data_IF_421597218987
#
_entry.id   IF_421597218987
#
_cell.length_a   1.000
_cell.length_b   1.000
_cell.length_c   1.000
_cell.angle_alpha   90.00
_cell.angle_beta   90.00
_cell.angle_gamma   90.00
#
_symmetry.space_group_name_H-M   'P 1'
#
loop_
_entity.id
_entity.type
_entity.pdbx_description
1 polymer ?
#
# COMPACT_ATOMS: atom_id res chain seq x y z
N UNK A 1 -56.98 -22.75 37.58
CA UNK A 1 -57.60 -22.44 36.46
C UNK A 1 -56.07 -22.66 35.41
N UNK A 2 -56.15 -23.32 34.87
CA UNK A 2 -54.87 -24.34 34.05
C UNK A 2 -55.13 -23.22 32.47
N UNK A 3 -54.15 -22.37 32.39
CA UNK A 3 -54.18 -22.32 30.84
C UNK A 3 -53.01 -22.84 29.87
N UNK A 4 -53.56 -23.73 29.09
CA UNK A 4 -53.22 -24.02 28.02
C UNK A 4 -52.27 -23.10 26.96
N UNK A 5 -51.38 -22.81 26.84
CA UNK A 5 -50.50 -21.88 25.92
C UNK A 5 -50.41 -22.84 24.16
N UNK A 6 -51.42 -22.76 23.38
CA UNK A 6 -51.28 -23.42 21.94
C UNK A 6 -50.03 -22.40 21.30
N UNK A 7 -48.33 -22.69 21.09
CA UNK A 7 -47.68 -21.85 20.16
C UNK A 7 -48.03 -22.98 18.67
N UNK A 8 -48.13 -21.68 17.89
CA UNK A 8 -48.33 -22.08 16.29
C UNK A 8 -46.81 -22.50 15.63
N UNK A 9 -46.86 -23.52 15.44
CA UNK A 9 -45.04 -24.05 14.60
C UNK A 9 -45.71 -23.10 12.83
N UNK A 10 -44.99 -21.79 12.47
CA UNK A 10 -44.87 -21.34 11.63
C UNK A 10 -43.28 -21.85 10.73
N UNK A 11 -43.73 -22.83 9.87
CA UNK A 11 -42.51 -23.13 8.98
C UNK A 11 -42.15 -21.94 7.85
N UNK A 12 -41.38 -21.65 8.23
CA UNK A 12 -40.41 -20.62 7.33
C UNK A 12 -39.66 -21.57 6.35
N UNK A 13 -40.10 -21.15 4.97
CA UNK A 13 -39.44 -21.75 4.18
C UNK A 13 -38.47 -20.62 3.74
N UNK A 14 -37.02 -20.82 3.92
CA UNK A 14 -35.92 -20.09 3.59
C UNK A 14 -35.61 -20.36 2.15
N UNK A 15 -36.15 -19.76 1.00
CA UNK A 15 -35.42 -19.96 -0.28
C UNK A 15 -34.03 -18.97 0.08
N UNK A 16 -33.08 -20.07 0.21
CA UNK A 16 -31.49 -19.39 -0.21
C UNK A 16 -31.40 -19.29 -1.79
N UNK A 17 -31.77 -17.59 -1.74
CA UNK A 17 -31.26 -17.52 -3.36
C UNK A 17 -29.54 -17.47 -3.09
N UNK A 18 -28.93 -18.60 -3.54
CA UNK A 18 -27.42 -18.74 -3.60
C UNK A 18 -27.04 -17.57 -4.71
N UNK A 19 -26.73 -16.51 -4.11
CA UNK A 19 -25.41 -14.96 -4.76
C UNK A 19 -24.20 -15.77 -4.41
N UNK A 20 -23.32 -15.74 -5.33
CA UNK A 20 -21.90 -16.24 -5.67
C UNK A 20 -21.81 -15.38 -4.32
N UNK A 21 -20.76 -15.82 -3.17
CA UNK A 21 -20.50 -14.76 -2.56
C UNK A 21 -19.15 -14.40 -2.56
N UNK A 22 -18.92 -13.47 -3.06
CA UNK A 22 -17.63 -13.36 -3.32
C UNK A 22 -16.26 -13.47 -2.00
N UNK A 23 -15.61 -14.31 -3.00
CA UNK A 23 -14.57 -15.04 -1.80
C UNK A 23 -13.72 -14.22 -0.62
N UNK A 24 -14.43 -14.15 0.98
CA UNK A 24 -13.47 -13.60 1.53
C UNK A 24 -12.92 -14.86 2.61
N UNK A 25 -11.78 -14.72 1.96
CA UNK A 25 -10.19 -15.43 2.33
C UNK A 25 -10.04 -14.30 3.87
N UNK A 26 -9.55 -14.73 4.43
CA UNK A 26 -8.51 -13.76 5.67
C UNK A 26 -7.16 -14.45 5.40
N UNK A 27 -6.64 -13.72 5.62
CA UNK A 27 -5.00 -13.89 5.28
C UNK A 27 -3.82 -13.15 6.25
N UNK A 28 -3.03 -14.66 6.54
CA UNK A 28 -2.09 -14.01 7.47
C UNK A 28 -0.92 -13.16 6.65
N UNK A 29 -0.84 -12.04 6.74
CA UNK A 29 0.47 -11.32 5.72
C UNK A 29 1.44 -10.97 7.51
N UNK A 30 2.85 -11.24 6.80
CA UNK A 30 3.65 -10.62 7.80
C UNK A 30 4.54 -9.62 7.43
N UNK A 31 4.52 -8.17 7.80
CA UNK A 31 4.82 -7.19 7.64
C UNK A 31 6.42 -6.74 8.24
N UNK A 32 7.24 -5.62 7.94
CA UNK A 32 7.92 -5.65 8.46
C UNK A 32 7.86 -3.92 8.47
N UNK A 33 7.63 -3.49 9.69
CA UNK A 33 7.22 -1.79 10.10
C UNK A 33 8.69 -1.07 10.44
N UNK A 34 8.61 -0.22 9.81
CA UNK A 34 9.81 0.88 10.08
C UNK A 34 9.36 2.15 10.70
N UNK A 35 9.57 2.48 12.05
CA UNK A 35 9.32 3.92 12.59
C UNK A 35 10.46 5.47 11.47
N UNK A 36 10.32 5.68 11.35
CA UNK A 36 11.13 7.01 10.40
C UNK A 36 12.03 7.87 11.11
N UNK A 37 11.12 8.30 12.04
CA UNK A 37 11.65 9.26 13.16
C UNK A 37 13.39 8.47 13.66
N UNK A 38 12.91 6.80 14.17
CA UNK A 38 13.99 6.19 14.76
C UNK A 38 14.72 5.29 13.79
N UNK A 39 14.36 4.49 12.78
CA UNK A 39 15.09 4.10 12.14
C UNK A 39 14.47 2.61 12.45
N UNK A 40 13.72 2.18 13.94
CA UNK A 40 13.35 1.07 14.11
C UNK A 40 12.77 -0.18 13.36
N UNK A 41 13.26 -0.83 13.12
CA UNK A 41 12.26 -1.99 12.50
C UNK A 41 11.71 -3.16 13.43
N UNK A 42 10.31 -3.46 13.33
CA UNK A 42 8.99 -4.45 13.77
C UNK A 42 8.79 -4.86 12.64
N UNK A 43 9.31 -6.49 12.92
CA UNK A 43 8.11 -7.45 11.93
C UNK A 43 6.76 -7.55 12.75
N UNK A 44 5.44 -7.33 11.94
CA UNK A 44 4.18 -8.18 12.64
C UNK A 44 3.40 -8.70 12.04
N UNK A 45 2.68 -9.52 12.47
CA UNK A 45 1.17 -10.07 11.57
C UNK A 45 -0.05 -9.74 11.35
N UNK A 46 -0.51 -9.47 10.70
CA UNK A 46 -2.09 -8.88 10.63
C UNK A 46 -2.80 -9.64 9.71
N UNK A 47 -3.99 -10.40 10.51
CA UNK A 47 -4.93 -11.11 9.75
C UNK A 47 -5.58 -10.03 8.51
N UNK A 48 -5.41 -10.25 7.37
CA UNK A 48 -6.12 -9.04 6.35
C UNK A 48 -7.19 -9.79 5.44
N UNK A 49 -8.16 -9.10 5.44
CA UNK A 49 -9.79 -9.41 4.78
C UNK A 49 -9.55 -8.17 3.63
N UNK A 50 -9.35 -8.52 2.80
CA UNK A 50 -10.09 -7.92 1.17
C UNK A 50 -11.58 -8.20 0.88
N UNK A 51 -12.15 -7.06 0.66
CA UNK A 51 -13.00 -7.55 -0.10
C UNK A 51 -13.61 -7.24 -1.70
N UNK A 52 -13.12 -7.64 -2.59
CA UNK A 52 -13.15 -7.67 -4.32
C UNK A 52 -14.21 -7.75 -4.76
N UNK A 53 -14.76 -7.10 -5.30
CA UNK A 53 -15.66 -6.92 -6.45
C UNK A 53 -15.30 -7.72 -8.01
N UNK A 54 -15.72 -8.99 -7.88
CA UNK A 54 -15.27 -9.97 -9.15
C UNK A 54 -15.32 -9.49 -10.73
N UNK A 55 -16.14 -8.08 -10.64
CA UNK A 55 -16.12 -7.50 -11.72
C UNK A 55 -16.00 -6.13 -11.78
N UNK A 56 -15.17 -5.63 -13.20
CA UNK A 56 -15.15 -4.03 -13.04
C UNK A 56 -15.14 -3.26 -14.52
N UNK A 57 -15.40 -2.46 -14.81
CA UNK A 57 -15.30 -1.88 -16.18
C UNK A 57 -14.24 -0.47 -16.55
N UNK A 58 -13.51 -0.68 -17.45
CA UNK A 58 -12.71 0.45 -18.07
C UNK A 58 -13.49 1.99 -17.89
N UNK A 59 -12.61 2.34 -16.94
CA UNK A 59 -13.14 3.77 -16.95
C UNK A 59 -14.34 3.83 -15.88
N UNK A 60 -14.55 2.91 -14.93
CA UNK A 60 -15.43 3.10 -13.78
C UNK A 60 -14.44 2.97 -12.83
N UNK A 61 -15.05 3.55 -11.58
CA UNK A 61 -14.07 4.02 -10.21
C UNK A 61 -14.71 2.36 -9.84
N UNK A 62 -13.98 1.55 -9.00
CA UNK A 62 -14.29 0.43 -8.43
C UNK A 62 -13.99 0.49 -6.81
N UNK A 63 -14.31 0.03 -5.85
CA UNK A 63 -13.97 -0.53 -4.65
C UNK A 63 -13.45 -1.42 -4.18
N UNK A 64 -12.24 -1.60 -3.02
CA UNK A 64 -11.66 -3.01 -2.85
C UNK A 64 -12.32 -2.33 -1.08
N UNK A 65 -12.59 -3.57 -0.14
CA UNK A 65 -12.38 -3.06 0.78
C UNK A 65 -11.55 -3.61 1.23
N UNK A 66 -10.79 -3.13 2.45
CA UNK A 66 -9.67 -3.73 3.67
C UNK A 66 -10.30 -3.82 4.75
N UNK A 67 -9.83 -4.78 5.59
CA UNK A 67 -9.96 -4.99 7.20
C UNK A 67 -8.64 -5.71 7.51
N UNK A 68 -8.24 -5.49 8.49
CA UNK A 68 -6.61 -5.67 9.63
C UNK A 68 -6.73 -6.20 10.75
N UNK A 69 -6.44 -6.98 11.30
CA UNK A 69 -5.98 -7.41 12.96
C UNK A 69 -5.19 -8.01 13.18
N UNK A 70 -4.27 -7.41 14.41
CA UNK A 70 -3.46 -8.15 14.65
C UNK A 70 -3.02 -8.98 15.06
N UNK A 71 -2.12 -10.16 14.94
CA UNK A 71 -1.77 -11.24 14.91
C UNK A 71 -0.98 -11.61 16.38
N UNK A 72 -1.19 -12.05 17.61
CA UNK A 72 -0.19 -12.25 18.62
C UNK A 72 0.46 -11.12 19.36
N UNK A 73 -0.09 -10.10 19.32
CA UNK A 73 0.25 -9.22 20.35
C UNK A 73 1.41 -8.30 19.82
N UNK A 74 1.73 -8.40 18.20
CA UNK A 74 2.51 -7.67 17.77
C UNK A 74 2.07 -6.10 17.41
N UNK A 75 1.20 -5.55 18.10
CA UNK A 75 1.03 -3.92 18.04
C UNK A 75 1.62 -3.27 17.74
N UNK A 76 1.97 -2.23 17.03
CA UNK A 76 2.57 -1.28 16.46
C UNK A 76 2.91 -0.26 17.76
N UNK A 77 3.74 0.51 17.95
CA UNK A 77 3.35 1.85 19.30
C UNK A 77 3.24 2.60 18.51
N UNK A 78 2.50 3.96 18.39
CA UNK A 78 2.23 4.81 18.40
C UNK A 78 3.84 6.25 18.22
N UNK A 79 4.43 6.66 17.32
CA UNK A 79 5.30 7.14 17.65
C UNK A 79 5.00 8.88 17.73
N UNK A 80 3.72 9.21 17.01
CA UNK A 80 3.12 10.59 17.23
C UNK A 80 1.54 10.48 17.31
N UNK A 81 0.90 11.90 17.88
CA UNK A 81 -0.20 11.40 17.93
C UNK A 81 -1.54 12.06 16.68
N UNK A 82 -2.29 11.72 16.59
CA UNK A 82 -3.23 11.89 15.35
C UNK A 82 -2.51 11.38 13.85
N UNK A 83 -2.64 9.97 14.02
CA UNK A 83 -1.83 9.42 12.80
C UNK A 83 -3.74 8.93 11.74
N UNK A 84 -2.68 8.97 10.60
CA UNK A 84 -3.81 8.16 9.70
C UNK A 84 -3.59 6.85 9.29
N UNK A 85 -3.96 6.35 8.96
CA UNK A 85 -3.60 4.75 8.16
C UNK A 85 -4.16 4.60 6.42
N UNK A 86 -3.13 4.70 6.15
CA UNK A 86 -2.93 4.38 4.35
C UNK A 86 -2.53 3.20 3.85
N UNK A 87 -3.90 2.26 3.33
CA UNK A 87 -4.14 1.38 2.57
C UNK A 87 -3.54 1.01 1.06
N UNK A 88 -2.60 0.56 1.32
CA UNK A 88 -2.72 -0.60 -0.66
C UNK A 88 -2.94 -1.27 -0.56
N UNK A 89 -3.59 -1.74 -1.75
CA UNK A 89 -3.98 -3.22 -2.65
C UNK A 89 -2.88 -3.36 -3.74
N UNK A 90 -2.24 -4.64 -3.93
CA UNK A 90 -1.68 -5.01 -5.12
C UNK A 90 -2.39 -5.16 -6.02
N UNK A 91 -2.42 -4.75 -7.10
CA UNK A 91 -3.15 -5.80 -8.01
C UNK A 91 -1.72 -5.99 -9.79
N UNK A 92 -2.30 -7.12 -9.96
CA UNK A 92 -1.38 -7.81 -10.81
C UNK A 92 -2.10 -7.99 -12.53
N UNK A 93 -1.32 -8.71 -13.53
CA UNK A 93 -1.66 -9.17 -14.43
C UNK A 93 -2.90 -8.23 -15.03
N UNK A 94 -3.20 -7.17 -14.69
CA UNK A 94 -4.08 -6.22 -15.42
C UNK A 94 -3.01 -5.32 -16.29
N UNK A 95 -3.24 -4.77 -17.52
CA UNK A 95 -2.19 -3.82 -17.79
C UNK A 95 -2.70 -2.37 -17.40
N UNK A 96 -1.34 -1.74 -16.86
CA UNK A 96 -1.49 -0.29 -16.29
C UNK A 96 -2.54 -0.21 -15.21
N UNK A 97 -3.17 -1.09 -14.51
CA UNK A 97 -3.34 -1.42 -13.03
C UNK A 97 -2.68 -1.91 -12.11
N UNK A 98 -1.99 -1.25 -11.17
CA UNK A 98 -1.27 -1.54 -10.24
C UNK A 98 -1.57 -1.49 -8.85
N UNK A 99 -2.28 -1.10 -8.56
CA UNK A 99 -2.62 -0.58 -6.96
C UNK A 99 -4.47 0.15 -7.06
N UNK A 100 -5.07 0.08 -6.04
CA UNK A 100 -5.85 0.47 -5.19
C UNK A 100 -5.58 1.28 -3.92
N UNK A 101 -5.38 2.29 -3.39
CA UNK A 101 -5.29 2.94 -2.17
C UNK A 101 -6.38 3.52 -1.45
N UNK A 102 -6.28 3.84 -0.11
CA UNK A 102 -7.62 4.07 0.65
C UNK A 102 -7.37 4.22 1.99
N UNK A 103 -7.92 5.14 2.69
CA UNK A 103 -7.26 6.01 4.19
C UNK A 103 -8.49 6.10 5.14
N UNK A 104 -8.07 5.70 6.36
CA UNK A 104 -9.12 5.63 7.51
C UNK A 104 -8.54 6.52 8.45
N UNK A 105 -9.06 7.17 9.41
CA UNK A 105 -8.93 7.91 10.44
C UNK A 105 -9.26 7.47 11.60
N UNK A 106 -7.65 7.32 12.35
CA UNK A 106 -7.74 6.36 13.66
C UNK A 106 -8.14 7.07 14.99
N UNK A 107 -8.69 6.68 16.53
CA UNK A 107 -8.64 7.41 16.98
C UNK A 107 -7.79 8.26 17.18
N UNK A 108 -8.20 9.05 18.17
CA UNK A 108 -7.29 10.27 18.75
C UNK A 108 -6.44 9.44 20.13
N UNK A 109 -4.76 8.80 19.68
CA UNK A 109 -4.10 8.18 20.80
C UNK A 109 -2.62 8.72 20.87
N UNK A 110 -2.55 8.37 22.34
CA UNK A 110 -1.52 9.33 22.14
C UNK A 110 -0.01 8.51 21.79
N UNK A 111 1.30 9.21 21.95
CA UNK A 111 2.45 8.72 21.71
C UNK A 111 2.82 7.25 22.63
N UNK A 112 3.77 6.94 22.41
CA UNK A 112 3.78 5.77 23.37
C UNK A 112 2.46 4.71 23.58
N UNK A 113 1.43 4.58 23.39
CA UNK A 113 0.40 3.77 23.04
C UNK A 113 0.31 3.01 22.23
N UNK A 114 -0.25 1.57 22.10
CA UNK A 114 -0.39 0.57 21.47
C UNK A 114 -0.96 1.51 20.37
N UNK A 115 -0.73 0.93 18.82
CA UNK A 115 -1.52 1.65 17.78
C UNK A 115 -2.91 0.82 17.38
N UNK A 116 -3.87 0.83 17.60
CA UNK A 116 -5.55 -0.11 16.64
C UNK A 116 -5.00 0.56 15.22
N UNK A 117 -5.68 -0.96 14.79
CA UNK A 117 -5.96 -0.79 13.29
C UNK A 117 -7.56 -0.55 13.65
N UNK A 118 -7.79 0.08 12.24
CA UNK A 118 -9.81 0.54 11.84
C UNK A 118 -10.27 -1.35 12.49
N UNK A 119 -11.28 -0.26 12.88
CA UNK A 119 -12.84 -1.86 13.14
C UNK A 119 -13.72 -1.94 12.08
N UNK A 120 -13.93 -0.56 11.18
CA UNK A 120 -14.22 -0.32 10.18
C UNK A 120 -13.69 -0.50 8.91
N UNK A 121 -14.29 -0.91 7.59
CA UNK A 121 -13.67 -1.56 6.25
C UNK A 121 -13.09 -0.30 5.80
N UNK A 122 -11.87 0.17 5.53
CA UNK A 122 -11.37 1.06 4.50
C UNK A 122 -11.56 1.07 3.03
N UNK A 123 -12.02 1.59 2.61
CA UNK A 123 -12.14 1.60 1.10
C UNK A 123 -11.41 1.75 0.56
N UNK A 124 -10.66 1.02 -0.72
CA UNK A 124 -9.38 1.59 -1.33
C UNK A 124 -10.66 1.65 -3.42
N UNK A 125 -9.81 2.84 -3.54
CA UNK A 125 -10.77 3.12 -4.63
C UNK A 125 -9.44 3.06 -5.72
N UNK A 126 -9.89 2.89 -7.06
CA UNK A 126 -8.83 2.92 -8.27
C UNK A 126 -9.81 2.82 -9.57
N UNK A 127 -8.84 3.38 -10.32
CA UNK A 127 -9.94 3.12 -11.84
C UNK A 127 -9.18 2.58 -13.02
N UNK A 128 -9.63 1.37 -13.22
CA UNK A 128 -8.85 0.33 -14.69
C UNK A 128 -9.05 1.27 -15.66
N UNK A 129 -7.88 1.40 -16.87
CA UNK A 129 -7.97 1.76 -18.07
C UNK A 129 -8.02 1.02 -19.36
N UNK A 130 -7.71 -0.32 -18.84
CA UNK A 130 -7.97 -1.61 -19.81
C UNK A 130 -8.84 -2.74 -19.53
N UNK A 131 -8.98 -3.60 -20.28
CA UNK A 131 -9.70 -5.10 -20.42
C UNK A 131 -8.56 -5.88 -19.55
N UNK A 132 -9.04 -6.86 -18.79
CA UNK A 132 -8.12 -7.77 -18.68
C UNK A 132 -8.51 -8.67 -17.39
N UNK A 133 -7.78 -9.88 -17.05
CA UNK A 133 -8.30 -10.97 -15.82
C UNK A 133 -6.88 -10.54 -14.77
N UNK A 134 -7.41 -10.45 -13.78
CA UNK A 134 -5.91 -10.28 -12.68
C UNK A 134 -5.76 -10.75 -11.04
N UNK A 135 -5.16 -10.31 -10.30
CA UNK A 135 -5.36 -10.91 -9.15
C UNK A 135 -4.92 -9.47 -8.76
N UNK A 136 -5.78 -9.25 -7.21
CA UNK A 136 -5.85 -8.30 -6.08
C UNK A 136 -5.33 -8.92 -4.75
N UNK A 137 -3.95 -7.90 -4.28
CA UNK A 137 -3.68 -8.82 -2.97
C UNK A 137 -3.16 -7.90 -2.07
N UNK A 138 -2.98 -7.88 -0.63
CA UNK A 138 -2.74 -7.05 0.38
C UNK A 138 -0.80 -6.70 -0.50
N UNK A 139 -0.84 -5.57 0.14
CA UNK A 139 -0.13 -4.79 -0.41
C UNK A 139 0.68 -4.25 0.93
N UNK A 140 1.32 -2.78 1.36
CA UNK A 140 2.22 -2.19 1.87
C UNK A 140 1.21 -1.38 2.64
N UNK A 141 1.15 -0.53 3.63
CA UNK A 141 0.13 0.21 4.37
C UNK A 141 1.38 1.14 5.57
N UNK A 142 0.87 2.15 5.75
CA UNK A 142 1.47 3.58 6.48
C UNK A 142 0.51 4.30 7.63
N UNK A 143 1.25 4.72 8.13
CA UNK A 143 0.75 5.11 9.09
C UNK A 143 1.51 6.78 9.80
N UNK A 144 0.68 7.91 8.96
CA UNK A 144 1.01 9.53 9.13
C UNK A 144 -0.07 10.38 9.39
N UNK A 145 0.14 11.43 9.00
CA UNK A 145 -0.49 12.83 9.13
C UNK A 145 -0.82 12.82 7.48
N UNK A 146 0.06 12.70 6.46
CA UNK A 146 -0.59 12.85 5.05
C UNK A 146 0.22 11.45 4.44
N UNK A 147 0.17 11.04 3.38
CA UNK A 147 0.22 10.20 2.53
C UNK A 147 2.34 10.15 2.32
N UNK A 148 2.54 11.36 2.25
CA UNK A 148 4.06 12.23 1.90
C UNK A 148 4.41 12.11 3.51
N UNK A 149 3.88 12.29 4.90
CA UNK A 149 4.51 12.82 6.18
C UNK A 149 4.04 10.98 6.93
N UNK A 150 4.97 10.04 6.63
CA UNK A 150 4.78 8.75 6.93
C UNK A 150 5.71 8.72 8.18
N UNK A 151 5.06 8.17 9.33
CA UNK A 151 5.42 8.18 10.94
C UNK A 151 5.91 6.59 10.75
N UNK A 152 5.21 5.37 10.48
CA UNK A 152 5.64 4.29 10.13
C UNK A 152 5.72 3.49 8.65
N UNK A 153 6.13 2.82 8.07
CA UNK A 153 6.06 2.25 6.96
C UNK A 153 6.11 1.20 6.79
N UNK A 154 4.89 -0.07 6.64
CA UNK A 154 4.90 -1.21 6.63
C UNK A 154 4.80 -1.86 5.18
N UNK A 155 6.01 -2.67 5.41
CA UNK A 155 5.70 -2.81 3.76
C UNK A 155 5.67 -4.94 4.06
N UNK A 156 5.22 -5.25 2.82
CA UNK A 156 4.99 -6.90 3.16
C UNK A 156 6.28 -7.70 2.85
N UNK A 157 6.35 -8.42 3.80
CA UNK A 157 7.20 -9.25 3.86
C UNK A 157 6.88 -10.49 3.35
N UNK A 158 5.47 -11.16 3.38
CA UNK A 158 5.03 -12.66 3.21
C UNK A 158 3.57 -12.36 3.47
N UNK A 159 3.34 -12.86 1.92
CA UNK A 159 1.72 -12.67 1.92
C UNK A 159 0.71 -13.97 2.45
N UNK A 160 1.37 -15.04 2.65
CA UNK A 160 0.73 -16.30 3.23
C UNK A 160 0.35 -16.64 1.99
N UNK A 161 -0.48 -17.93 2.40
CA UNK A 161 -1.66 -18.31 1.41
C UNK A 161 -2.23 -18.09 1.37
N UNK A 162 -3.11 -18.25 -0.27
CA UNK A 162 -3.94 -17.90 -0.68
C UNK A 162 -5.01 -16.52 -0.14
N UNK A 163 -4.22 -15.11 -0.34
CA UNK A 163 -4.16 -13.73 -0.18
C UNK A 163 -4.16 -13.17 -1.54
N UNK A 164 -4.41 -13.77 -2.70
CA UNK A 164 -4.94 -13.43 -4.24
C UNK A 164 -6.09 -13.74 -4.34
N UNK A 165 -6.65 -12.45 -5.12
CA UNK A 165 -8.38 -12.68 -5.48
C UNK A 165 -8.56 -12.41 -6.59
N UNK A 166 -9.35 -13.18 -7.26
CA UNK A 166 -9.35 -12.67 -8.93
C UNK A 166 -10.17 -11.67 -9.12
N UNK A 167 -10.08 -11.02 -10.18
CA UNK A 167 -10.46 -9.50 -10.57
C UNK A 167 -10.75 -9.89 -12.30
N UNK A 168 -11.90 -9.54 -12.65
CA UNK A 168 -11.85 -9.64 -14.24
C UNK A 168 -12.34 -7.74 -14.18
N UNK A 169 -11.95 -7.24 -15.46
CA UNK A 169 -12.27 -6.05 -15.69
C UNK A 169 -12.25 -6.02 -17.34
N UNK A 170 -14.03 -5.38 -17.67
CA UNK A 170 -14.84 -5.76 -18.65
C UNK A 170 -14.71 -4.35 -19.51
N UNK A 171 -14.88 -4.50 -20.67
CA UNK A 171 -15.09 -3.32 -22.30
C UNK A 171 -14.20 -3.56 -22.90
N UNK A 172 -13.86 -2.43 -24.04
CA UNK A 172 -13.28 -2.65 -25.22
C UNK A 172 -11.76 -1.78 -24.97
N UNK A 173 -11.03 -2.65 -24.88
CA UNK A 173 -9.67 -1.76 -25.11
C UNK A 173 -9.75 -0.82 -25.88
N UNK A 174 -9.37 0.41 -25.50
CA UNK A 174 -8.77 1.85 -26.36
C UNK A 174 -8.29 1.25 -27.41
N UNK A 175 -8.67 1.38 -28.60
CA UNK A 175 -8.31 1.12 -29.81
C UNK A 175 -7.28 2.18 -29.80
N UNK A 176 -5.90 2.19 -29.81
CA UNK A 176 -4.79 2.40 -29.96
C UNK A 176 -4.74 2.85 -31.04
N UNK A 177 -5.17 4.30 -31.43
CA UNK A 177 -5.17 4.87 -32.80
C UNK A 177 -3.92 4.46 -33.56
N UNK A 178 -3.45 4.02 -33.89
CA UNK A 178 -1.92 3.75 -34.79
C UNK A 178 -1.58 4.77 -35.37
N UNK A 179 -1.34 5.88 -34.34
CA UNK A 179 -0.90 6.96 -35.50
C UNK A 179 0.30 6.25 -36.08
N UNK A 180 0.07 6.25 -37.66
CA UNK A 180 0.86 6.12 -38.58
C UNK A 180 2.19 6.80 -38.57
N UNK A 181 2.84 6.42 -37.81
CA UNK A 181 4.36 7.06 -37.82
C UNK A 181 4.53 7.27 -39.71
N UNK A 182 4.01 9.25 -40.08
CA UNK A 182 4.94 8.63 -41.28
C UNK A 182 6.22 8.16 -41.55
N UNK A 183 5.84 6.91 -42.73
CA UNK A 183 7.60 6.73 -42.60
C UNK A 183 8.48 7.61 -43.71
N UNK A 184 8.98 8.05 -42.70
CA UNK A 184 10.16 9.00 -42.97
C UNK A 184 11.00 8.50 -43.44
N UNK A 185 10.74 8.27 -45.50
CA UNK A 185 11.05 7.89 -46.54
C UNK A 185 12.95 8.30 -46.43
N UNK A 186 13.67 7.56 -45.45
CA UNK A 186 14.93 7.90 -45.48
C UNK A 186 15.65 7.73 -46.73
N UNK A 187 15.88 8.86 -47.54
CA UNK A 187 16.98 9.63 -48.67
C UNK A 187 18.57 9.56 -47.69
N UNK A 188 19.06 8.03 -48.26
CA UNK A 188 20.29 8.02 -47.85
C UNK A 188 21.24 9.10 -48.96
N UNK A 189 21.39 10.16 -47.73
CA UNK A 189 22.29 10.89 -48.27
C UNK A 189 23.62 10.55 -47.93
N UNK A 190 25.11 10.57 -48.79
CA UNK A 190 26.28 10.04 -48.21
C UNK A 190 26.88 10.58 -46.95
N UNK A 191 27.16 9.55 -45.78
CA UNK A 191 27.27 10.43 -44.22
C UNK A 191 28.95 10.36 -44.92
N UNK A 192 29.18 11.86 -45.38
CA UNK A 192 30.81 12.33 -45.48
C UNK A 192 31.01 12.13 -43.49
N UNK A 193 32.44 11.74 -43.60
CA UNK A 193 32.77 11.29 -42.26
C UNK A 193 33.56 12.44 -41.75
N UNK A 194 32.32 13.28 -40.72
CA UNK A 194 33.51 14.32 -40.29
C UNK A 194 33.81 14.48 -38.76
N UNK A 195 35.52 14.19 -39.31
CA UNK A 195 36.39 13.89 -38.17
C UNK A 195 36.15 15.35 -37.20
N UNK A 196 35.59 14.93 -36.26
CA UNK A 196 35.00 15.81 -34.76
C UNK A 196 36.45 16.42 -34.42
N UNK A 197 37.36 17.72 -34.51
CA UNK A 197 38.27 18.25 -34.05
C UNK A 197 38.39 17.98 -32.20
N UNK A 198 39.62 17.34 -32.09
CA UNK A 198 39.81 17.68 -30.49
C UNK A 198 40.31 18.51 -30.25
N UNK A 199 39.42 19.40 -29.41
CA UNK A 199 39.97 20.91 -28.69
C UNK A 199 38.76 21.69 -28.85
N UNK A 200 38.07 22.25 -27.91
CA UNK A 200 36.94 23.24 -28.22
C UNK A 200 36.26 23.50 -26.64
N UNK A 201 37.51 23.79 -25.87
CA UNK A 201 36.78 25.49 -24.91
C UNK A 201 35.57 25.05 -23.65
N UNK A 202 36.51 24.38 -22.47
CA UNK A 202 35.84 24.97 -21.43
C UNK A 202 35.75 26.51 -21.34
N UNK A 203 34.81 27.01 -21.61
CA UNK A 203 33.96 28.46 -20.96
C UNK A 203 32.75 28.39 -20.75
N UNK A 204 32.23 28.88 -19.56
CA UNK A 204 31.18 28.79 -18.82
C UNK A 204 29.93 29.49 -19.11
N UNK A 205 28.82 29.82 -18.64
CA UNK A 205 28.06 30.46 -18.30
C UNK A 205 26.52 29.86 -18.36
N UNK A 206 25.76 29.70 -17.22
CA UNK A 206 25.15 30.82 -16.81
C UNK A 206 23.46 30.75 -16.94
N UNK A 207 22.85 30.33 -16.27
CA UNK A 207 21.30 30.08 -16.73
C UNK A 207 20.83 29.64 -15.42
N UNK A 208 20.03 30.84 -14.70
CA UNK A 208 19.42 31.31 -13.48
C UNK A 208 18.40 30.35 -13.19
N UNK A 209 17.99 30.07 -11.64
CA UNK A 209 16.26 30.43 -10.73
C UNK A 209 15.12 29.46 -11.86
N UNK A 210 15.66 28.28 -11.14
CA UNK A 210 14.19 27.55 -10.55
C UNK A 210 13.94 27.11 -9.18
N UNK A 211 13.09 28.21 -8.47
CA UNK A 211 13.12 28.00 -7.02
C UNK A 211 12.56 26.34 -6.51
N UNK A 212 12.55 25.62 -6.62
CA UNK A 212 13.12 24.80 -5.39
C UNK A 212 14.24 24.37 -4.21
N UNK A 213 13.90 25.60 -3.37
CA UNK A 213 14.66 25.58 -2.42
C UNK A 213 14.60 24.22 -1.24
N UNK A 214 15.78 22.79 -0.95
CA UNK A 214 16.19 23.08 0.43
C UNK A 214 17.52 22.19 0.65
N UNK A 215 18.97 22.57 0.13
CA UNK A 215 19.67 21.78 0.97
C UNK A 215 19.57 21.70 2.54
N UNK A 216 19.20 20.69 2.66
CA UNK A 216 19.61 20.15 4.14
C UNK A 216 20.65 19.44 4.74
N UNK A 217 22.37 19.70 4.10
CA UNK A 217 23.62 19.45 4.75
C UNK A 217 23.41 19.60 5.63
N UNK A 218 23.49 18.56 6.88
CA UNK A 218 23.89 18.34 8.18
C UNK A 218 24.84 17.41 8.35
N UNK A 219 26.11 17.21 8.36
CA UNK A 219 27.16 17.23 9.23
C UNK A 219 26.76 16.99 10.48
N UNK A 220 26.92 15.69 11.03
CA UNK A 220 26.55 15.53 12.63
C UNK A 220 27.39 14.12 12.90
N UNK A 221 28.56 14.29 12.56
CA UNK A 221 29.73 13.79 13.15
C UNK A 221 30.03 13.64 14.67
N UNK A 222 29.16 12.87 16.25
CA UNK A 222 29.64 13.25 17.38
C UNK A 222 30.64 11.63 17.56
N UNK A 223 31.26 11.52 18.25
CA UNK A 223 31.86 10.10 18.89
C UNK A 223 31.63 10.22 20.02
N UNK A 224 30.98 9.29 20.65
CA UNK A 224 31.02 9.09 21.97
C UNK A 224 31.73 7.85 22.44
N UNK A 225 33.05 7.87 22.66
CA UNK A 225 33.62 6.93 23.55
C UNK A 225 34.28 7.27 24.51
N UNK A 226 33.44 6.73 25.79
CA UNK A 226 33.30 7.12 27.37
C UNK A 226 33.46 5.72 27.92
N UNK A 227 34.14 5.18 28.57
CA UNK A 227 34.56 4.23 29.51
C UNK A 227 34.23 4.34 30.62
N UNK A 228 33.36 3.24 31.67
CA UNK A 228 32.93 3.00 33.05
C UNK A 228 33.04 1.60 33.43
N UNK A 229 33.87 1.28 33.96
CA UNK A 229 34.22 0.29 34.81
C UNK A 229 33.23 -0.25 35.87
N UNK A 230 32.73 -1.54 36.02
CA UNK A 230 32.23 -2.04 37.37
C UNK A 230 30.73 -1.78 38.15
N UNK A 231 30.32 -2.68 38.88
CA UNK A 231 31.27 -3.96 39.28
C UNK A 231 29.96 -4.08 40.59
N UNK A 232 29.98 -6.21 40.82
CA UNK A 232 28.91 -6.48 41.63
C UNK A 232 27.25 -6.77 41.81
N UNK A 233 26.73 -8.15 41.70
CA UNK A 233 26.41 -9.43 42.92
C UNK A 233 25.85 -8.98 44.54
N UNK A 234 24.92 -9.27 43.78
CA UNK A 234 23.83 -9.41 45.23
C UNK A 234 23.34 -10.49 45.14
N UNK A 235 23.45 -11.36 45.83
CA UNK A 235 23.01 -12.98 46.06
C UNK A 235 22.83 -12.18 47.94
N UNK A 236 21.04 -12.61 48.22
CA UNK A 236 20.88 -13.06 49.20
C UNK A 236 19.90 -13.58 49.48
N UNK A 237 19.44 -14.78 49.58
CA UNK A 237 18.35 -15.61 50.73
C UNK A 237 17.60 -16.05 49.83
#
# INVERSE_FOLDING_TARGET
MRVHLLVPAVALLAVSSGFPMSGESAGVVTYTCTTTSTGQTQEIRVNVELTVPPTAKVDEQMTIGWRGSYVGGGELIAPVPRLKLYVYAGISKIDRLTSATGVATLPAIAAGVPLPLPESVVELKTTPKQPGSGSVHPASFNFGTSPSARAIECEVKDRGTGSDYPLTVEGTAPVDAETERPDDARTDEPVDEVKTPVGGADTGGGGEAGPDGRIVVLAGLVVLAGVGMGVRVGSRR
#
